data_IF_209335189967
#
_entry.id   IF_209335189967
#
_cell.length_a   1.000
_cell.length_b   1.000
_cell.length_c   1.000
_cell.angle_alpha   90.00
_cell.angle_beta   90.00
_cell.angle_gamma   90.00
#
_symmetry.space_group_name_H-M   'P 1'
#
loop_
_entity.id
_entity.type
_entity.pdbx_description
1 polymer ?
#
# COMPACT_ATOMS: atom_id res chain seq x y z
N UNK A 1 -15.43 -13.51 -15.26
CA UNK A 1 -15.98 -12.24 -15.48
C UNK A 1 -17.27 -11.49 -15.43
N UNK A 2 -18.36 -11.98 -15.96
CA UNK A 2 -19.65 -11.67 -16.41
C UNK A 2 -20.38 -11.43 -14.70
N UNK A 3 -19.94 -12.17 -13.99
CA UNK A 3 -20.56 -11.90 -12.78
C UNK A 3 -20.07 -11.04 -11.76
N UNK A 4 -18.79 -10.52 -12.02
CA UNK A 4 -17.94 -9.65 -11.23
C UNK A 4 -17.84 -8.93 -11.73
N UNK A 5 -18.07 -8.35 -13.18
CA UNK A 5 -18.07 -7.13 -13.42
C UNK A 5 -16.68 -6.54 -14.18
N UNK A 6 -15.83 -7.57 -14.21
CA UNK A 6 -13.68 -7.36 -14.39
C UNK A 6 -13.79 -7.93 -15.55
N UNK A 7 -12.83 -7.84 -16.15
CA UNK A 7 -11.58 -7.85 -17.12
C UNK A 7 -11.37 -9.38 -16.66
N UNK A 8 -11.62 -10.75 -17.49
CA UNK A 8 -11.06 -11.77 -16.43
C UNK A 8 -9.18 -11.92 -16.15
N UNK A 9 -8.11 -11.02 -16.59
CA UNK A 9 -7.27 -11.16 -16.49
C UNK A 9 -6.90 -10.22 -14.81
N UNK A 10 -8.16 -9.36 -14.70
CA UNK A 10 -8.09 -8.79 -13.72
C UNK A 10 -8.46 -10.03 -12.23
N UNK A 11 -9.04 -10.63 -12.41
CA UNK A 11 -9.83 -11.49 -11.92
C UNK A 11 -8.27 -12.39 -11.76
N UNK A 12 -7.73 -13.13 -12.37
CA UNK A 12 -6.40 -13.94 -12.99
C UNK A 12 -5.63 -13.07 -11.77
N UNK A 13 -5.48 -11.74 -12.33
CA UNK A 13 -4.34 -10.50 -10.98
C UNK A 13 -4.76 -11.05 -9.73
N UNK A 14 -5.94 -11.05 -9.38
CA UNK A 14 -7.05 -11.01 -7.84
C UNK A 14 -6.63 -12.12 -7.21
N UNK A 15 -6.72 -13.16 -8.19
CA UNK A 15 -6.44 -15.12 -7.45
C UNK A 15 -4.72 -14.51 -6.83
N UNK A 16 -4.11 -14.21 -7.95
CA UNK A 16 -2.05 -14.44 -7.85
C UNK A 16 -1.89 -14.13 -6.89
N UNK A 17 -2.47 -12.68 -6.18
CA UNK A 17 -1.97 -11.73 -5.18
C UNK A 17 -2.59 -12.53 -4.21
N UNK A 18 -3.82 -13.37 -3.93
CA UNK A 18 -4.10 -13.78 -2.40
C UNK A 18 -3.64 -14.54 -2.49
N UNK A 19 -3.30 -15.97 -3.22
CA UNK A 19 -2.22 -17.09 -3.47
C UNK A 19 -0.76 -16.79 -2.80
N UNK A 20 -0.61 -15.82 -3.49
CA UNK A 20 1.04 -15.12 -2.93
C UNK A 20 1.46 -14.46 -1.13
N UNK A 21 -0.29 -14.10 -0.93
CA UNK A 21 -0.10 -13.33 0.32
C UNK A 21 -0.66 -14.68 1.13
N UNK A 22 -1.20 -16.06 0.96
CA UNK A 22 -1.25 -16.82 1.96
C UNK A 22 0.29 -17.26 1.94
N UNK A 23 1.04 -17.61 0.49
CA UNK A 23 2.37 -17.89 0.66
C UNK A 23 3.22 -17.36 1.54
N UNK A 24 3.31 -16.24 1.47
CA UNK A 24 3.94 -15.25 2.31
C UNK A 24 3.82 -15.22 3.64
N UNK A 25 2.43 -15.43 4.12
CA UNK A 25 1.76 -15.36 5.53
C UNK A 25 2.55 -16.61 6.20
N UNK A 26 2.67 -17.67 5.48
CA UNK A 26 2.88 -19.69 5.85
C UNK A 26 4.79 -18.92 6.46
N UNK A 27 5.19 -17.78 5.33
CA UNK A 27 7.14 -18.28 5.88
C UNK A 27 7.46 -18.30 7.55
N UNK A 28 8.45 -18.36 7.70
CA UNK A 28 8.90 -18.57 8.88
C UNK A 28 9.21 -17.13 9.96
N UNK A 29 8.85 -16.13 9.18
CA UNK A 29 8.94 -14.71 9.87
C UNK A 29 7.92 -14.24 9.82
N UNK A 30 6.50 -14.84 9.03
CA UNK A 30 5.61 -14.45 8.96
C UNK A 30 4.67 -13.44 10.04
N UNK A 31 5.19 -13.84 11.18
CA UNK A 31 4.90 -12.80 12.19
C UNK A 31 5.37 -11.37 12.61
N UNK A 32 6.42 -11.79 11.67
CA UNK A 32 6.70 -10.05 12.04
C UNK A 32 6.75 -9.23 10.63
N UNK A 33 5.69 -9.79 9.51
CA UNK A 33 5.36 -9.08 8.95
C UNK A 33 3.92 -8.26 9.10
N UNK A 34 3.42 -7.52 8.16
CA UNK A 34 2.37 -6.66 8.17
C UNK A 34 1.80 -6.26 6.59
N UNK A 35 0.68 -6.62 6.48
CA UNK A 35 0.24 -6.27 5.48
C UNK A 35 -0.63 -5.20 5.22
N UNK A 36 -0.44 -4.07 4.39
CA UNK A 36 -0.68 -2.49 4.80
C UNK A 36 -1.09 -2.33 2.76
N UNK A 37 -1.17 -1.24 2.81
CA UNK A 37 -1.64 0.20 1.81
C UNK A 37 -2.42 -0.44 0.79
N UNK A 38 -2.60 -0.13 -0.22
CA UNK A 38 -3.58 0.24 -1.21
C UNK A 38 -5.29 -1.41 -1.20
N UNK A 39 -4.02 -2.23 -1.47
CA UNK A 39 -4.35 -3.90 -1.35
C UNK A 39 -5.29 -4.34 -0.04
N UNK A 40 -4.54 -3.60 1.05
CA UNK A 40 -5.02 -4.14 2.02
C UNK A 40 -6.69 -3.61 2.33
N UNK A 41 -6.76 -2.32 1.03
CA UNK A 41 -8.25 -1.24 1.73
C UNK A 41 -9.04 -2.02 0.77
N UNK A 42 -8.36 -2.54 -0.36
CA UNK A 42 -9.45 -3.18 -1.22
C UNK A 42 -9.62 -4.71 -0.82
N UNK A 43 -8.75 -5.84 -0.35
CA UNK A 43 -9.21 -7.28 0.40
C UNK A 43 -9.73 -7.07 1.25
N UNK A 44 -9.24 -6.36 1.81
CA UNK A 44 -9.46 -6.75 3.68
C UNK A 44 -10.62 -6.04 4.39
N UNK A 45 -10.66 -4.61 3.65
CA UNK A 45 -11.44 -3.70 3.96
C UNK A 45 -12.66 -3.19 3.38
N UNK A 46 -12.38 -3.69 2.06
CA UNK A 46 -13.61 -3.61 0.70
C UNK A 46 -13.90 -1.97 0.49
N UNK A 47 -13.15 -0.98 0.86
CA UNK A 47 -13.56 0.06 1.01
C UNK A 47 -12.87 1.01 -0.34
N UNK A 48 -12.30 0.43 -1.35
CA UNK A 48 -11.89 1.05 -2.47
C UNK A 48 -12.25 0.16 -3.64
N UNK A 49 -12.94 0.60 -4.28
CA UNK A 49 -13.11 -0.25 -6.27
C UNK A 49 -12.40 0.21 -7.18
N UNK A 50 -11.37 0.37 -7.17
CA UNK A 50 -10.11 0.23 -7.80
C UNK A 50 -9.09 -1.20 -7.70
N UNK A 51 -8.52 -1.27 -9.19
CA UNK A 51 -7.73 -1.96 -8.66
C UNK A 51 -5.79 -1.56 -8.06
N UNK A 52 -5.79 -2.89 -7.59
CA UNK A 52 -4.62 -2.84 -6.38
C UNK A 52 -3.51 -3.56 -6.90
N UNK A 53 -2.71 -3.44 -7.43
CA UNK A 53 -1.96 -4.43 -7.72
C UNK A 53 -0.97 -5.01 -7.08
N UNK A 54 -0.17 -4.23 -6.58
CA UNK A 54 1.00 -4.45 -5.54
C UNK A 54 0.70 -5.02 -4.01
N UNK A 55 1.87 -5.93 -3.48
CA UNK A 55 1.52 -6.14 -1.78
C UNK A 55 2.32 -5.18 -1.47
N UNK A 56 2.01 -4.53 -0.19
CA UNK A 56 2.65 -3.54 0.30
C UNK A 56 2.77 -4.15 1.88
N UNK A 57 4.24 -4.66 1.80
CA UNK A 57 4.52 -5.41 3.33
C UNK A 57 5.51 -4.79 4.37
N UNK A 58 4.98 -4.38 5.56
CA UNK A 58 5.71 -3.97 6.67
C UNK A 58 7.18 -4.98 7.46
N UNK A 59 8.02 -5.01 7.45
CA UNK A 59 8.69 -6.20 8.36
C UNK A 59 9.13 -5.00 9.92
N UNK A 60 8.46 -5.59 11.16
CA UNK A 60 8.84 -5.52 12.59
C UNK A 60 10.29 -4.99 12.42
N UNK A 61 11.17 -3.80 12.37
CA UNK A 61 12.47 -2.81 12.54
C UNK A 61 13.24 -4.33 14.19
N UNK A 62 12.21 -4.68 14.90
CA UNK A 62 12.81 -5.56 16.15
C UNK A 62 13.41 -7.28 15.49
N UNK A 63 12.90 -7.61 14.00
CA UNK A 63 13.23 -8.32 13.73
C UNK A 63 14.87 -8.14 13.28
N UNK A 64 15.37 -7.12 13.02
CA UNK A 64 17.15 -6.66 12.55
C UNK A 64 17.31 -6.20 14.32
N UNK A 65 16.53 -6.62 14.91
CA UNK A 65 17.57 -6.26 16.47
C UNK A 65 17.36 -4.62 16.96
N UNK A 66 16.16 -3.66 16.18
CA UNK A 66 16.38 -2.03 16.26
C UNK A 66 14.88 -1.90 16.66
N UNK A 67 14.64 -1.03 17.90
CA UNK A 67 13.51 -0.58 18.42
C UNK A 67 13.69 0.76 18.48
N UNK A 68 12.04 1.24 19.10
CA UNK A 68 12.10 2.75 19.34
C UNK A 68 12.90 3.62 18.45
N UNK A 69 13.20 4.95 18.20
CA UNK A 69 13.26 6.02 17.62
C UNK A 69 14.98 5.79 17.23
N UNK A 70 15.26 5.71 15.79
CA UNK A 70 16.60 5.10 15.82
C UNK A 70 17.52 6.91 15.42
N UNK A 71 18.80 6.59 15.73
CA UNK A 71 19.51 7.54 15.13
C UNK A 71 19.83 7.11 13.49
N UNK A 72 19.85 8.10 12.49
CA UNK A 72 20.32 8.68 11.30
C UNK A 72 21.51 7.07 10.91
N UNK A 73 22.46 6.86 11.72
CA UNK A 73 23.66 5.60 12.03
C UNK A 73 22.42 4.07 11.89
N UNK A 74 21.50 4.76 12.73
CA UNK A 74 20.65 3.00 12.72
C UNK A 74 19.63 2.98 12.05
N UNK A 75 19.07 3.89 11.39
CA UNK A 75 18.09 4.17 10.16
C UNK A 75 19.22 3.76 8.72
N UNK A 76 20.19 4.20 8.79
CA UNK A 76 20.95 3.50 7.48
C UNK A 76 21.49 1.97 7.56
N UNK A 77 21.95 1.53 9.32
CA UNK A 77 22.15 0.08 9.20
C UNK A 77 20.79 -0.49 9.01
N UNK A 78 19.39 -0.84 9.35
CA UNK A 78 18.41 -0.74 8.85
C UNK A 78 17.95 -1.14 7.67
N UNK A 79 17.77 -0.13 6.89
CA UNK A 79 17.67 0.17 5.25
C UNK A 79 19.19 -0.95 4.86
N UNK A 80 19.98 -1.10 4.70
CA UNK A 80 21.16 -2.40 4.81
C UNK A 80 20.44 -3.53 4.75
N UNK A 81 20.65 -3.80 6.09
CA UNK A 81 19.93 -5.20 6.86
C UNK A 81 18.76 -5.57 6.29
N UNK A 82 17.63 -4.68 5.99
CA UNK A 82 16.21 -4.75 5.94
C UNK A 82 16.07 -5.14 4.14
N UNK A 83 16.81 -4.75 3.01
CA UNK A 83 16.93 -4.39 1.69
C UNK A 83 17.83 -5.75 1.30
N UNK A 84 18.92 -6.40 2.14
CA UNK A 84 19.62 -7.39 1.95
C UNK A 84 18.61 -8.77 2.31
N UNK A 85 18.46 -8.91 3.37
CA UNK A 85 17.42 -10.13 3.82
C UNK A 85 16.10 -9.96 2.63
N UNK A 86 15.61 -9.01 1.92
CA UNK A 86 14.54 -8.89 0.87
C UNK A 86 15.33 -9.68 0.25
N UNK A 87 16.14 -9.14 -0.46
CA UNK A 87 16.74 -9.68 -1.61
C UNK A 87 17.24 -10.95 -1.41
N UNK A 88 17.96 -11.76 -0.51
CA UNK A 88 18.79 -13.05 -0.37
C UNK A 88 17.65 -13.91 0.32
N UNK A 89 16.95 -14.01 1.38
CA UNK A 89 16.44 -14.83 2.17
C UNK A 89 15.17 -14.74 2.03
N UNK A 90 14.24 -13.16 2.38
CA UNK A 90 12.92 -13.07 1.83
C UNK A 90 12.57 -14.14 0.49
N UNK A 91 12.81 -13.78 -0.67
CA UNK A 91 13.39 -14.08 -2.21
C UNK A 91 13.18 -15.84 -2.00
N UNK A 92 14.41 -16.04 -1.39
CA UNK A 92 14.71 -17.77 -1.57
C UNK A 92 14.05 -18.29 -0.26
N UNK A 93 13.49 -17.77 0.12
CA UNK A 93 12.12 -18.48 1.15
C UNK A 93 10.87 -18.63 0.01
N UNK A 94 10.12 -17.52 0.07
CA UNK A 94 9.58 -17.38 -0.86
C UNK A 94 9.47 -18.44 -1.55
N UNK A 95 10.47 -18.32 -2.78
CA UNK A 95 10.68 -19.72 -4.10
C UNK A 95 10.64 -21.04 -3.43
N UNK A 96 10.54 -20.74 -2.38
CA UNK A 96 11.26 -22.21 -1.67
C UNK A 96 9.67 -22.66 -1.40
N UNK A 97 9.28 -21.72 -0.55
CA UNK A 97 7.72 -22.06 -0.21
C UNK A 97 6.80 -22.14 -1.42
N UNK A 98 6.97 -21.81 -2.28
CA UNK A 98 6.00 -21.82 -3.03
C UNK A 98 6.36 -23.41 -4.34
N UNK A 99 7.60 -23.55 -4.33
CA UNK A 99 7.46 -24.92 -4.92
C UNK A 99 6.79 -25.86 -3.84
N UNK A 100 7.10 -26.15 -2.41
CA UNK A 100 5.98 -26.75 -1.88
C UNK A 100 4.77 -26.97 -1.84
N UNK A 101 4.20 -25.98 -2.45
CA UNK A 101 2.80 -25.47 -3.11
C UNK A 101 2.58 -26.22 -4.04
N UNK A 102 3.73 -26.40 -5.22
CA UNK A 102 3.97 -26.77 -6.56
C UNK A 102 3.61 -25.84 -7.39
N UNK A 103 3.71 -24.91 -7.00
CA UNK A 103 3.46 -23.29 -8.13
C UNK A 103 4.59 -22.90 -8.76
N UNK A 104 5.76 -23.69 -8.71
CA UNK A 104 7.13 -23.12 -9.36
C UNK A 104 7.03 -23.55 -10.95
N UNK A 105 6.47 -24.13 -11.49
CA UNK A 105 6.16 -24.17 -13.28
C UNK A 105 4.73 -22.88 -13.55
N UNK A 106 4.43 -22.22 -12.63
CA UNK A 106 3.61 -20.80 -12.95
C UNK A 106 4.48 -19.66 -12.52
N UNK A 107 5.15 -19.72 -11.74
CA UNK A 107 5.72 -18.29 -11.64
C UNK A 107 7.45 -18.75 -11.41
N UNK A 108 8.01 -17.00 -11.31
CA UNK A 108 9.40 -17.01 -10.95
C UNK A 108 9.73 -15.73 -10.30
N UNK A 109 10.49 -15.53 -8.67
CA UNK A 109 10.70 -15.26 -8.19
C UNK A 109 11.66 -13.92 -8.39
N UNK A 110 11.91 -12.58 -9.00
CA UNK A 110 13.15 -11.95 -9.38
C UNK A 110 12.82 -10.63 -8.31
N UNK A 111 14.02 -10.15 -7.15
CA UNK A 111 13.67 -9.64 -6.24
C UNK A 111 14.82 -8.80 -7.24
N UNK A 112 14.36 -7.50 -7.01
CA UNK A 112 14.96 -6.45 -7.61
C UNK A 112 16.56 -6.37 -7.15
N UNK A 113 17.56 -6.06 -8.10
CA UNK A 113 18.81 -6.01 -7.76
C UNK A 113 19.45 -4.71 -6.80
N UNK A 114 20.25 -4.69 -6.36
CA UNK A 114 21.10 -3.23 -5.74
C UNK A 114 21.22 -1.92 -6.41
N UNK A 115 21.03 -1.13 -6.37
CA UNK A 115 20.96 -0.06 -6.80
C UNK A 115 22.19 0.75 -6.97
N UNK A 116 22.63 1.83 -7.31
CA UNK A 116 23.78 3.21 -7.10
C UNK A 116 23.67 4.01 -6.08
N UNK A 117 25.33 4.35 -5.57
CA UNK A 117 25.19 5.69 -4.85
C UNK A 117 23.97 5.25 -3.70
N UNK A 118 23.46 6.24 -3.31
CA UNK A 118 22.39 6.74 -2.08
C UNK A 118 21.21 5.40 -2.14
N UNK A 119 21.12 4.77 -3.71
CA UNK A 119 20.39 3.43 -3.60
C UNK A 119 20.50 2.54 -3.54
N UNK A 120 22.04 2.34 -3.49
CA UNK A 120 22.48 0.75 -3.28
C UNK A 120 21.66 -0.26 -2.66
N UNK A 121 21.03 0.67 -1.51
CA UNK A 121 19.85 -0.22 -0.85
C UNK A 121 18.58 0.00 -0.96
N UNK A 122 17.97 -0.60 -1.58
CA UNK A 122 16.57 -0.12 -1.96
C UNK A 122 15.89 -0.79 -0.84
N UNK A 123 14.44 0.65 -0.29
CA UNK A 123 14.09 0.42 0.88
C UNK A 123 12.95 1.49 0.89
N UNK A 124 11.68 0.75 0.48
CA UNK A 124 10.98 -0.64 0.47
C UNK A 124 12.06 -1.23 -0.80
N UNK A 125 12.41 -2.28 -0.44
CA UNK A 125 13.03 -3.35 -1.97
C UNK A 125 11.71 -4.00 -2.43
N UNK A 126 11.87 -4.36 -3.98
CA UNK A 126 10.90 -5.22 -4.96
C UNK A 126 11.21 -6.60 -4.83
N UNK A 127 10.31 -7.27 -5.06
CA UNK A 127 10.22 -8.76 -5.51
C UNK A 127 8.80 -8.75 -6.50
N UNK A 128 9.73 -8.99 -7.78
CA UNK A 128 8.85 -8.89 -9.05
C UNK A 128 8.36 -10.58 -9.09
N UNK A 129 6.92 -11.22 -8.56
CA UNK A 129 6.77 -12.51 -8.70
C UNK A 129 5.67 -12.46 -10.26
N UNK A 130 6.44 -13.13 -11.83
CA UNK A 130 5.62 -13.05 -12.93
C UNK A 130 5.38 -14.52 -12.60
N UNK A 131 3.91 -14.43 -13.06
CA UNK A 131 3.12 -15.22 -13.77
C UNK A 131 2.25 -15.58 -14.94
N UNK A 132 2.71 -17.10 -15.74
CA UNK A 132 2.45 -17.26 -17.18
C UNK A 132 0.66 -17.07 -17.21
N UNK A 133 0.18 -16.01 -17.74
CA UNK A 133 -1.07 -15.58 -17.91
C UNK A 133 -1.63 -16.37 -18.63
N UNK A 134 -3.02 -17.16 -18.30
CA UNK A 134 -3.94 -17.91 -19.42
C UNK A 134 -4.70 -17.05 -19.81
N UNK A 135 -4.92 -15.89 -19.69
CA UNK A 135 -6.27 -15.33 -20.70
C UNK A 135 -5.57 -14.19 -21.47
N UNK A 136 -4.26 -14.40 -22.08
CA UNK A 136 -3.65 -13.80 -23.01
C UNK A 136 -3.14 -12.25 -21.94
N UNK A 137 -1.73 -11.54 -22.49
CA UNK A 137 -1.45 -10.59 -22.30
C UNK A 137 -2.62 -9.23 -22.44
N UNK A 138 -3.12 -8.34 -21.16
CA UNK A 138 -3.71 -7.28 -20.95
C UNK A 138 -2.72 -6.35 -21.62
N UNK A 139 -3.93 -5.60 -22.40
CA UNK A 139 -2.92 -4.02 -22.73
C UNK A 139 -2.32 -3.57 -21.44
N UNK A 140 -2.47 -3.86 -20.46
CA UNK A 140 -3.04 -2.61 -19.16
C UNK A 140 -2.34 -2.83 -18.06
N UNK A 141 -2.94 -4.46 -17.74
CA UNK A 141 -2.21 -5.55 -16.66
C UNK A 141 -0.57 -6.31 -16.91
N UNK A 142 0.81 -5.84 -16.60
CA UNK A 142 1.18 -6.91 -17.00
C UNK A 142 0.98 -8.19 -16.10
N UNK A 143 1.12 -9.29 -16.30
CA UNK A 143 1.15 -10.55 -15.82
C UNK A 143 2.55 -10.93 -14.41
N UNK A 144 2.10 -9.54 -13.84
CA UNK A 144 3.39 -9.89 -12.61
C UNK A 144 2.66 -9.23 -10.91
N UNK A 145 3.04 -9.98 -9.85
CA UNK A 145 2.46 -9.02 -9.16
C UNK A 145 4.02 -8.81 -8.49
N UNK A 146 3.50 -7.53 -7.45
CA UNK A 146 4.76 -6.99 -7.38
C UNK A 146 4.56 -6.49 -5.44
N UNK A 147 5.82 -7.29 -4.61
CA UNK A 147 6.07 -7.18 -3.47
C UNK A 147 6.63 -6.01 -3.12
N UNK A 148 6.42 -5.44 -2.52
CA UNK A 148 6.98 -3.84 -1.66
C UNK A 148 7.18 -3.91 -0.36
N UNK A 149 8.49 -4.44 0.16
CA UNK A 149 8.77 -4.87 1.44
C UNK A 149 9.63 -3.66 2.33
N UNK A 150 9.47 -3.49 2.98
CA UNK A 150 10.18 -2.39 3.90
C UNK A 150 10.09 -2.67 5.46
N UNK A 151 10.86 -2.13 6.16
CA UNK A 151 11.39 -2.15 7.67
C UNK A 151 11.01 -0.87 8.57
N UNK A 152 10.99 0.28 7.30
CA UNK A 152 10.97 2.15 8.27
C UNK A 152 9.26 2.02 7.78
N UNK A 153 8.71 1.64 7.77
CA UNK A 153 7.09 1.61 7.99
C UNK A 153 6.73 1.97 9.28
N UNK A 154 5.87 2.51 9.92
CA UNK A 154 4.77 1.96 11.30
C UNK A 154 4.35 1.05 11.58
N UNK A 155 4.38 -0.21 12.47
CA UNK A 155 4.07 -1.30 12.18
C UNK A 155 3.21 -1.30 13.24
N UNK A 156 2.22 -1.06 14.28
CA UNK A 156 1.67 -0.71 14.77
C UNK A 156 0.63 0.84 14.23
N UNK A 157 -0.94 0.71 14.62
CA UNK A 157 -1.79 -0.26 15.10
C UNK A 157 -2.07 -1.66 13.86
N UNK A 158 -2.57 -2.82 14.14
CA UNK A 158 -2.32 -4.13 13.20
C UNK A 158 -3.85 -4.55 14.08
N UNK A 159 -4.50 -5.14 12.82
CA UNK A 159 -5.20 -6.29 13.00
C UNK A 159 -4.72 -7.64 12.57
N UNK A 160 -5.38 -8.86 13.04
CA UNK A 160 -5.81 -10.40 12.16
C UNK A 160 -6.81 -10.02 11.39
N UNK A 161 -7.02 -10.55 10.07
CA UNK A 161 -8.17 -10.01 9.10
C UNK A 161 -8.15 -10.94 7.76
N UNK A 162 -9.43 -11.27 7.94
CA UNK A 162 -9.64 -13.05 6.32
C UNK A 162 -8.92 -12.07 5.21
N UNK A 163 -8.14 -12.39 4.05
CA UNK A 163 -7.90 -12.27 2.67
C UNK A 163 -8.87 -12.90 2.05
N UNK A 164 -9.47 -12.85 1.11
CA UNK A 164 -10.04 -13.89 0.37
C UNK A 164 -9.91 -13.26 -1.62
N UNK A 165 -10.00 -14.13 -2.28
CA UNK A 165 -9.83 -14.16 -3.67
C UNK A 165 -11.40 -13.40 -3.86
N UNK A 166 -11.69 -12.76 -5.18
CA UNK A 166 -12.66 -12.41 -5.88
C UNK A 166 -13.64 -13.88 -6.28
N UNK A 167 -12.47 -14.92 -6.95
CA UNK A 167 -13.16 -15.69 -7.21
C UNK A 167 -14.16 -16.79 -6.09
N UNK A 168 -13.27 -16.50 -4.68
CA UNK A 168 -13.66 -17.02 -3.42
C UNK A 168 -15.04 -16.52 -3.30
N UNK A 169 -14.80 -14.86 -3.20
CA UNK A 169 -15.97 -14.81 -2.75
C UNK A 169 -17.34 -14.46 -3.54
N UNK A 170 -17.27 -14.76 -4.99
CA UNK A 170 -18.22 -14.68 -5.87
C UNK A 170 -18.65 -15.78 -6.07
N UNK A 171 -17.68 -17.45 -5.48
CA UNK A 171 -18.14 -18.32 -6.23
C UNK A 171 -18.11 -19.33 -4.41
N UNK A 172 -18.89 -19.15 -3.61
CA UNK A 172 -18.24 -19.88 -1.94
C UNK A 172 -18.36 -20.90 -2.83
N UNK A 173 -19.00 -22.00 -3.37
CA UNK A 173 -19.25 -23.44 -3.82
C UNK A 173 -17.47 -23.86 -4.68
N UNK A 174 -17.07 -23.52 -4.61
CA UNK A 174 -15.25 -23.79 -5.32
C UNK A 174 -14.77 -23.74 -3.89
N UNK A 175 -13.90 -24.59 -3.81
CA UNK A 175 -12.88 -25.01 -2.82
C UNK A 175 -11.96 -24.09 -3.21
N UNK A 176 -11.97 -23.09 -2.34
CA UNK A 176 -10.69 -21.83 -2.15
C UNK A 176 -9.83 -21.29 -0.91
N UNK A 177 -9.99 -22.96 -0.22
CA UNK A 177 -9.10 -22.60 0.69
C UNK A 177 -7.79 -22.77 0.55
N UNK A 178 -7.37 -22.87 -0.67
CA UNK A 178 -6.07 -22.55 -0.73
C UNK A 178 -5.76 -21.25 -1.05
N UNK A 179 -6.56 -20.48 -1.33
CA UNK A 179 -6.34 -18.93 -1.66
C UNK A 179 -6.46 -17.69 -0.52
N UNK A 180 -7.57 -18.61 0.48
CA UNK A 180 -8.20 -17.91 1.77
C UNK A 180 -7.06 -17.79 2.83
N UNK A 181 -6.82 -16.95 3.89
CA UNK A 181 -6.46 -16.74 5.10
C UNK A 181 -6.37 -15.72 5.74
N UNK A 182 -6.10 -15.84 7.12
CA UNK A 182 -6.08 -14.73 7.88
C UNK A 182 -4.64 -14.29 8.09
N UNK A 183 -4.27 -12.68 8.03
CA UNK A 183 -3.11 -12.63 7.91
C UNK A 183 -3.33 -11.16 8.81
N UNK A 184 -2.46 -11.09 9.86
CA UNK A 184 -1.65 -9.39 10.18
C UNK A 184 -1.51 -8.47 9.20
N UNK A 185 -2.43 -7.33 8.94
CA UNK A 185 -2.84 -6.18 8.30
C UNK A 185 -2.83 -5.03 9.21
N UNK A 186 -2.28 -3.75 8.74
CA UNK A 186 -2.36 -2.47 8.77
C UNK A 186 -4.02 -1.76 9.39
N UNK A 187 -4.32 -1.63 10.17
CA UNK A 187 -5.66 -0.80 10.15
C UNK A 187 -6.04 0.06 9.26
N UNK A 188 -7.22 0.48 9.48
CA UNK A 188 -7.86 1.53 8.06
C UNK A 188 -7.61 2.68 8.47
N UNK A 189 -7.81 3.07 9.52
CA UNK A 189 -7.81 4.02 10.47
C UNK A 189 -6.32 4.89 10.37
N UNK A 190 -5.01 3.68 10.73
CA UNK A 190 -3.90 4.34 10.19
C UNK A 190 -3.63 4.56 8.87
N UNK A 191 -3.76 3.54 7.84
CA UNK A 191 -3.84 3.67 6.22
C UNK A 191 -4.47 4.75 5.87
N UNK A 192 -5.67 5.31 6.36
CA UNK A 192 -6.31 6.55 6.14
C UNK A 192 -5.46 7.96 6.51
N UNK A 193 -4.91 7.78 8.18
CA UNK A 193 -4.07 9.10 8.18
C UNK A 193 -2.61 9.05 7.72
N UNK A 194 -1.78 7.77 7.57
CA UNK A 194 -0.67 7.96 6.47
C UNK A 194 -0.84 8.58 5.41
N UNK A 195 -2.16 8.32 4.32
CA UNK A 195 -2.46 8.52 3.08
C UNK A 195 -2.84 10.52 3.09
N UNK A 196 -3.22 10.73 4.60
CA UNK A 196 -3.43 12.55 4.21
C UNK A 196 -1.75 12.73 4.81
N UNK A 197 -1.05 12.48 5.47
CA UNK A 197 0.25 12.66 5.95
C UNK A 197 1.00 12.72 3.91
N UNK A 198 1.07 11.64 3.61
CA UNK A 198 1.76 11.50 2.34
C UNK A 198 1.10 12.66 1.33
N UNK A 199 -0.15 12.94 1.21
CA UNK A 199 -0.40 14.14 0.46
C UNK A 199 0.25 15.70 0.52
N UNK A 200 0.07 15.87 2.09
CA UNK A 200 0.37 16.59 2.56
C UNK A 200 1.99 16.82 2.18
N UNK A 201 2.29 16.44 3.03
CA UNK A 201 4.08 15.67 2.34
C UNK A 201 4.26 16.60 0.54
N UNK A 202 3.10 15.91 -0.04
CA UNK A 202 3.93 15.87 -1.62
C UNK A 202 3.28 17.96 -1.45
N UNK A 203 1.68 17.87 -1.23
CA UNK A 203 1.16 19.18 -1.55
C UNK A 203 2.04 20.71 -0.74
N UNK A 204 3.06 20.30 -0.30
CA UNK A 204 3.92 21.55 0.95
C UNK A 204 5.03 21.28 0.06
N UNK A 205 5.63 20.84 -0.37
CA UNK A 205 6.85 20.74 -1.05
C UNK A 205 6.68 20.61 -2.73
N UNK A 206 8.23 20.88 -3.65
CA UNK A 206 8.41 20.83 -5.18
C UNK A 206 7.71 19.53 -5.47
N UNK A 207 7.02 18.34 -4.80
CA UNK A 207 6.84 17.09 -5.13
C UNK A 207 4.94 17.34 -5.58
N UNK A 208 4.81 18.22 -5.30
CA UNK A 208 3.57 18.30 -5.97
C UNK A 208 2.94 18.73 -7.36
N UNK A 209 4.36 18.57 -8.37
CA UNK A 209 4.26 18.25 -10.15
C UNK A 209 4.49 16.81 -10.20
N UNK A 210 5.06 15.72 -9.66
CA UNK A 210 4.59 14.50 -9.99
C UNK A 210 3.50 13.74 -9.86
N UNK A 211 2.17 14.18 -10.03
CA UNK A 211 1.27 13.30 -10.24
C UNK A 211 0.93 11.88 -10.44
N UNK A 212 2.17 11.72 -11.41
CA UNK A 212 2.00 10.27 -12.01
C UNK A 212 1.73 9.03 -10.89
N UNK A 213 0.21 8.29 -10.78
CA UNK A 213 -0.38 7.62 -10.62
C UNK A 213 -0.41 7.76 -8.72
N UNK A 214 -0.44 9.36 -8.69
CA UNK A 214 -0.59 9.60 -6.98
C UNK A 214 -1.90 9.63 -6.87
N UNK A 215 -3.12 10.20 -7.76
CA UNK A 215 -4.03 10.75 -7.77
C UNK A 215 -5.41 9.52 -7.33
N UNK A 216 -4.34 8.31 -7.11
CA UNK A 216 -5.02 7.56 -6.06
C UNK A 216 -5.36 7.77 -4.69
N UNK A 217 -4.24 8.04 -4.40
CA UNK A 217 -4.58 8.70 -2.83
C UNK A 217 -5.44 10.07 -2.41
N UNK A 218 -6.18 10.60 -3.85
CA UNK A 218 -7.30 11.26 -3.44
C UNK A 218 -8.83 10.82 -3.23
N UNK A 219 -8.46 9.77 -4.17
CA UNK A 219 -9.40 8.92 -4.50
C UNK A 219 -9.84 7.88 -2.90
N UNK A 220 -8.41 7.44 -2.62
CA UNK A 220 -8.81 6.48 -1.57
C UNK A 220 -9.13 7.40 -0.05
N UNK A 221 -8.97 8.43 -0.04
CA UNK A 221 -8.90 9.69 1.24
C UNK A 221 -10.59 9.32 0.91
N UNK A 222 -11.11 10.13 -0.50
CA UNK A 222 -12.70 10.51 -0.42
C UNK A 222 -13.16 8.89 -0.01
N UNK A 223 -13.43 7.32 -0.44
CA UNK A 223 -14.07 6.66 -0.21
C UNK A 223 -13.83 6.56 1.10
N UNK A 224 -12.96 6.47 2.00
CA UNK A 224 -12.69 6.51 3.77
C UNK A 224 -13.45 7.83 4.30
N UNK A 225 -12.95 8.74 3.76
CA UNK A 225 -13.68 10.16 4.81
C UNK A 225 -14.59 10.01 5.58
N UNK A 226 -15.64 9.46 5.24
CA UNK A 226 -17.34 9.64 6.04
C UNK A 226 -17.09 8.32 6.98
N UNK A 227 -16.36 7.03 6.66
CA UNK A 227 -16.16 5.91 7.23
C UNK A 227 -16.12 6.37 9.09
N UNK A 228 -16.73 5.34 9.92
CA UNK A 228 -16.79 5.88 11.32
C UNK A 228 -14.76 5.43 11.51
N UNK A 229 -14.37 4.63 10.83
CA UNK A 229 -12.72 4.34 11.58
C UNK A 229 -12.21 5.51 11.46
N UNK A 230 -12.62 6.28 10.61
CA UNK A 230 -11.83 7.61 9.53
C UNK A 230 -11.95 8.91 10.22
N UNK A 231 -13.42 9.32 10.59
CA UNK A 231 -13.59 10.08 11.68
C UNK A 231 -12.74 9.58 13.01
N UNK A 232 -12.55 9.11 13.65
CA UNK A 232 -12.60 8.29 15.05
C UNK A 232 -10.68 8.25 14.57
N UNK A 233 -10.56 8.10 14.07
CA UNK A 233 -8.92 8.51 13.61
C UNK A 233 -8.60 9.64 13.15
N UNK A 234 -9.63 10.62 12.80
CA UNK A 234 -9.58 11.91 12.93
C UNK A 234 -9.35 12.84 14.49
N UNK A 235 -9.96 11.91 15.13
CA UNK A 235 -10.17 12.00 16.59
C UNK A 235 -8.94 11.65 16.91
N UNK A 236 -8.06 11.17 17.01
CA UNK A 236 -7.49 10.07 17.36
C UNK A 236 -5.70 10.85 17.71
N UNK A 237 -5.86 11.54 19.01
CA UNK A 237 -4.54 12.32 18.88
C UNK A 237 -3.30 11.62 19.37
N UNK A 238 -3.42 10.28 19.35
CA UNK A 238 -2.40 9.30 20.23
C UNK A 238 -1.63 9.00 18.91
N UNK A 239 -2.72 8.25 18.32
CA UNK A 239 -2.42 7.68 17.14
C UNK A 239 -2.07 8.77 15.75
N UNK A 240 -3.03 9.83 15.78
CA UNK A 240 -1.80 11.35 15.35
C UNK A 240 -0.55 11.49 15.26
N UNK A 241 -0.22 11.59 17.08
CA UNK A 241 0.74 11.99 17.39
C UNK A 241 2.13 11.25 16.73
N UNK A 242 1.66 9.54 17.33
CA UNK A 242 2.47 8.20 16.73
C UNK A 242 3.42 8.44 15.15
N UNK A 243 2.02 8.81 14.53
CA UNK A 243 2.06 8.73 12.97
C UNK A 243 3.15 10.00 12.68
N UNK A 244 2.82 10.99 12.95
CA UNK A 244 3.38 12.33 12.93
C UNK A 244 5.15 12.28 13.52
N UNK A 245 5.32 11.65 14.36
CA UNK A 245 6.47 11.54 14.78
C UNK A 245 7.35 10.72 13.98
N UNK A 246 6.63 9.46 13.86
CA UNK A 246 7.14 8.51 12.80
C UNK A 246 7.80 9.17 11.74
N UNK A 247 6.96 9.82 11.03
CA UNK A 247 7.41 10.20 9.92
C UNK A 247 8.39 11.38 9.77
N UNK A 248 8.37 12.30 10.72
CA UNK A 248 9.24 13.04 11.20
C UNK A 248 11.02 12.37 11.08
N UNK A 249 10.88 10.85 12.04
CA UNK A 249 12.05 10.34 12.36
C UNK A 249 12.49 9.94 10.87
N UNK A 250 11.28 8.82 10.04
CA UNK A 250 11.54 7.82 9.24
C UNK A 250 11.58 8.47 7.73
N UNK A 251 10.86 9.17 7.59
CA UNK A 251 10.20 9.74 6.52
C UNK A 251 10.99 11.20 6.15
N UNK A 252 10.99 12.28 7.05
CA UNK A 252 11.99 13.57 7.47
C UNK A 252 12.32 13.94 5.84
N UNK A 253 10.72 14.55 5.45
CA UNK A 253 11.19 15.17 3.64
C UNK A 253 11.44 16.95 4.63
N UNK A 254 12.46 17.10 3.09
CA UNK A 254 12.68 18.35 3.53
C UNK A 254 11.77 19.61 3.22
N UNK A 255 11.63 20.55 4.24
CA UNK A 255 10.49 21.40 3.52
C UNK A 255 9.02 21.42 4.56
N UNK A 256 8.89 20.21 5.05
CA UNK A 256 7.82 19.60 5.86
C UNK A 256 8.14 19.87 7.57
N UNK A 257 6.95 20.75 8.11
CA UNK A 257 7.09 20.40 9.83
C UNK A 257 6.26 20.28 10.20
N UNK A 258 6.42 18.73 11.19
CA UNK A 258 6.00 18.00 11.34
C UNK A 258 5.72 18.26 12.93
N UNK A 259 5.69 19.73 13.51
CA UNK A 259 5.36 20.20 14.59
C UNK A 259 3.69 19.23 15.11
N UNK A 260 3.49 19.53 16.31
CA UNK A 260 2.22 18.88 16.86
C UNK A 260 1.20 19.24 16.35
N UNK A 261 0.90 20.46 15.99
CA UNK A 261 -0.05 21.13 14.93
C UNK A 261 -0.22 20.83 13.47
N UNK A 262 0.68 20.27 13.44
CA UNK A 262 0.52 19.90 11.32
C UNK A 262 -0.94 19.92 11.41
N UNK A 263 -1.58 19.20 12.11
CA UNK A 263 -3.20 19.03 12.04
C UNK A 263 -3.74 19.88 11.26
N UNK A 264 -3.33 20.98 12.00
CA UNK A 264 -3.86 22.17 11.36
C UNK A 264 -3.96 23.06 10.19
N UNK A 265 -2.92 22.43 9.36
CA UNK A 265 -1.90 22.29 8.27
C UNK A 265 -2.35 21.65 7.72
N UNK A 266 -2.85 20.44 7.70
CA UNK A 266 -3.14 19.62 6.25
C UNK A 266 -3.14 20.04 5.30
N UNK A 267 -2.39 19.73 3.90
CA UNK A 267 -3.42 19.72 2.73
C UNK A 267 -3.38 18.56 2.17
N UNK A 268 -4.36 18.83 1.52
CA UNK A 268 -5.02 17.41 0.93
C UNK A 268 -5.62 17.71 -0.66
N UNK A 269 -5.21 19.20 -0.91
CA UNK A 269 -5.83 20.10 -2.11
C UNK A 269 -4.03 20.30 -2.94
N UNK A 270 -3.88 19.74 -4.32
CA UNK A 270 -2.74 20.03 -5.10
C UNK A 270 -2.84 21.31 -5.23
N UNK A 271 -2.16 22.13 -5.24
CA UNK A 271 -1.28 23.31 -5.72
C UNK A 271 -1.98 24.24 -7.01
N UNK A 272 -2.73 25.26 -7.01
CA UNK A 272 -2.84 25.65 -8.06
C UNK A 272 -2.46 25.52 -9.57
N UNK A 273 -1.17 25.67 -9.62
CA UNK A 273 -0.29 25.26 -10.62
C UNK A 273 -0.39 23.86 -11.35
N UNK A 274 -0.68 23.35 -10.32
CA UNK A 274 -0.48 21.72 -10.76
C UNK A 274 -1.82 20.98 -10.67
N UNK A 275 -3.00 21.25 -10.66
CA UNK A 275 -4.25 21.22 -10.45
C UNK A 275 -4.18 20.33 -11.97
N UNK A 276 -4.16 20.54 -13.70
CA UNK A 276 -4.62 20.27 -14.55
C UNK A 276 -3.36 18.91 -14.62
N UNK A 277 -2.40 18.75 -14.05
CA UNK A 277 -0.88 17.62 -13.85
C UNK A 277 -2.00 16.04 -12.88
N UNK A 278 -2.73 16.86 -12.11
CA UNK A 278 -3.40 15.93 -10.89
C UNK A 278 -4.57 15.28 -11.80
N UNK A 279 -5.29 16.43 -12.34
CA UNK A 279 -6.69 16.08 -13.34
C UNK A 279 -6.45 14.99 -13.80
N UNK A 280 -5.61 15.22 -15.09
CA UNK A 280 -4.85 14.29 -15.85
C UNK A 280 -4.78 12.96 -15.51
N UNK A 281 -4.08 12.73 -14.27
CA UNK A 281 -3.66 11.77 -13.69
C UNK A 281 -5.00 10.79 -13.36
N UNK A 282 -5.69 11.63 -12.56
CA UNK A 282 -6.97 11.15 -11.87
C UNK A 282 -7.96 9.93 -13.04
N UNK A 283 -8.01 11.35 -14.40
CA UNK A 283 -8.71 10.98 -15.42
C UNK A 283 -8.27 9.56 -16.07
N UNK A 284 -6.84 9.68 -16.26
CA UNK A 284 -6.53 8.41 -16.68
C UNK A 284 -6.89 7.28 -15.85
N UNK A 285 -6.79 7.39 -14.26
CA UNK A 285 -7.02 6.36 -13.64
C UNK A 285 -8.41 5.78 -13.42
N UNK A 286 -9.37 6.83 -13.62
CA UNK A 286 -10.79 6.53 -13.57
C UNK A 286 -11.27 6.05 -14.71
N UNK A 287 -10.65 5.87 -16.57
CA UNK A 287 -10.33 5.21 -17.42
C UNK A 287 -10.38 3.75 -16.94
N UNK A 288 -8.82 3.66 -16.37
CA UNK A 288 -7.84 2.19 -16.45
C UNK A 288 -8.15 1.81 -15.01
N UNK A 289 -8.83 1.99 -13.73
CA UNK A 289 -7.83 1.67 -12.45
C UNK A 289 -9.39 0.98 -11.76
N UNK A 290 -9.94 2.35 -11.98
CA UNK A 290 -11.22 2.50 -11.03
C UNK A 290 -12.50 1.44 -11.64
N UNK A 291 -13.42 0.77 -11.05
CA UNK A 291 -14.28 -0.23 -11.68
C UNK A 291 -15.51 0.16 -10.74
N UNK A 292 -15.93 0.57 -9.97
CA UNK A 292 -16.91 1.31 -9.00
C UNK A 292 -16.93 2.62 -9.55
N UNK A 293 -18.03 3.48 -8.59
CA UNK A 293 -17.88 4.75 -8.87
C UNK A 293 -17.11 5.84 -8.15
N UNK A 294 -16.87 6.51 -8.48
CA UNK A 294 -16.17 7.79 -8.59
C UNK A 294 -16.52 8.84 -8.97
N UNK A 295 -15.90 10.28 -8.15
CA UNK A 295 -16.49 11.54 -8.12
C UNK A 295 -15.68 12.38 -9.44
N UNK A 296 -16.26 13.23 -10.20
CA UNK A 296 -15.48 14.31 -11.06
C UNK A 296 -14.35 15.07 -10.85
N UNK A 297 -13.77 15.02 -11.02
CA UNK A 297 -12.39 15.97 -10.41
C UNK A 297 -12.33 16.89 -9.54
N UNK A 298 -13.06 17.66 -9.67
CA UNK A 298 -14.14 19.10 -9.22
C UNK A 298 -14.75 18.91 -7.95
N UNK A 299 -15.22 17.81 -8.12
CA UNK A 299 -16.14 17.48 -7.22
C UNK A 299 -15.27 16.76 -5.74
N UNK A 300 -14.10 15.60 -6.15
CA UNK A 300 -13.33 14.95 -5.25
C UNK A 300 -12.54 16.31 -4.72
N UNK A 301 -11.94 17.50 -5.59
CA UNK A 301 -11.17 18.34 -4.66
C UNK A 301 -12.41 19.18 -3.75
N UNK A 302 -13.65 19.18 -4.27
CA UNK A 302 -14.27 20.02 -2.68
C UNK A 302 -14.74 18.83 -1.59
N UNK A 303 -14.50 17.81 -1.82
CA UNK A 303 -14.27 16.51 -0.94
C UNK A 303 -12.71 16.80 0.01
N UNK A 304 -11.80 16.72 -0.59
CA UNK A 304 -10.90 16.95 -0.26
C UNK A 304 -10.76 18.49 1.01
N UNK A 305 -11.10 19.85 0.27
CA UNK A 305 -11.29 20.68 1.09
C UNK A 305 -12.20 20.20 2.43
N UNK A 306 -13.71 19.55 2.57
CA UNK A 306 -14.42 19.13 3.32
C UNK A 306 -13.57 18.29 4.64
N UNK A 307 -12.51 17.23 4.29
CA UNK A 307 -11.59 16.68 4.88
C UNK A 307 -10.41 17.36 5.62
N UNK A 308 -9.37 18.22 4.66
CA UNK A 308 -8.83 19.37 5.38
C UNK A 308 -9.90 20.32 6.45
N UNK A 309 -10.80 20.45 6.12
CA UNK A 309 -12.18 21.74 7.41
C UNK A 309 -12.10 20.49 8.64
N UNK A 310 -12.07 19.04 8.09
CA UNK A 310 -12.38 18.42 9.45
C UNK A 310 -10.88 17.99 10.23
N UNK A 311 -9.89 18.17 9.36
CA UNK A 311 -8.87 18.20 10.21
C UNK A 311 -8.10 19.32 11.26
N UNK A 312 -8.33 20.49 10.52
CA UNK A 312 -8.24 21.68 11.07
C UNK A 312 -8.89 22.00 12.16
N UNK A 313 -10.49 21.37 12.46
CA UNK A 313 -11.68 21.86 13.55
C UNK A 313 -10.99 21.28 14.92
N UNK A 314 -9.93 20.35 15.01
CA UNK A 314 -9.41 20.01 16.16
C UNK A 314 -8.20 20.49 17.13
#
# INVERSE_FOLDING_TARGET
ANKIGLPVQAIEKDLWVSTILKVVFTLPFADKLVFKGGTSLSKVYHLIDRMSEDIDLAIDRSFFGLTGDLTKRQTKKLRKQSSLFVRDEFASQLEGRLKEYGLEQYLTVDPEPDGEGDNTYPEPRKIHIRYNALFGKPSYLNPEVMLEIGSRSLFEPTEIARVSSLVSSSFPQVNTDVVDTDIRTAKAEKTFLEKAFLLHEMFTTERAHVADRKSRHLYDLEKMMDEQFAINGINDDELWNTIAHHREVFTSIHGVDYTPDIRKRIKLTPPKEYLDVWKKDYEAMQLSMIYGDSLPFDKLLERMVELEGRFHSI
#
